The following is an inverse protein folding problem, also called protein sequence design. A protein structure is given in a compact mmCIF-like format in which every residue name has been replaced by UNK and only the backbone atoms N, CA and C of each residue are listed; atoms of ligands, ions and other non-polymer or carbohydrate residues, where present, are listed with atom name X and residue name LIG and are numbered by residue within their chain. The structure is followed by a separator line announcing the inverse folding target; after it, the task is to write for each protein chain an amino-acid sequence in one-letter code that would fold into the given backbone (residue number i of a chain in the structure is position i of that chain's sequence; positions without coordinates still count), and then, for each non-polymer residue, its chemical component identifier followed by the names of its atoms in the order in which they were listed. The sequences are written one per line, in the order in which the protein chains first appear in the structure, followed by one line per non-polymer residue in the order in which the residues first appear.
data_IF_040861159728
#
_entry.id   IF_040861159728
#
_cell.length_a   1.000
_cell.length_b   1.000
_cell.length_c   1.000
_cell.angle_alpha   90.00
_cell.angle_beta   90.00
_cell.angle_gamma   90.00
#
_symmetry.space_group_name_H-M   'P 1'
#
loop_
_entity.id
_entity.type
_entity.pdbx_description
1 polymer ?
#
# COMPACT_ATOMS: atom_id res chain seq x y z
N UNK A 1 25.47 8.44 50.04
CA UNK A 1 25.74 9.40 49.07
C UNK A 1 26.01 9.42 47.43
N UNK A 2 27.55 8.25 47.56
CA UNK A 2 28.34 8.13 46.13
C UNK A 2 27.40 6.93 45.46
N UNK A 3 26.38 6.03 46.01
CA UNK A 3 25.75 5.63 45.15
C UNK A 3 24.33 6.37 44.41
N UNK A 4 23.90 7.06 45.10
CA UNK A 4 23.13 8.27 44.61
C UNK A 4 23.47 8.52 43.68
N UNK A 5 24.71 9.65 43.55
CA UNK A 5 25.17 10.27 42.54
C UNK A 5 26.08 9.19 41.39
N UNK A 6 26.15 8.16 41.28
CA UNK A 6 26.68 7.00 40.48
C UNK A 6 25.18 6.54 39.42
N UNK A 7 24.21 6.46 40.35
CA UNK A 7 23.03 6.21 39.66
C UNK A 7 22.44 7.40 38.79
N UNK A 8 22.18 8.36 39.60
CA UNK A 8 21.84 10.05 38.90
C UNK A 8 22.59 9.91 37.40
N UNK A 9 24.57 10.21 37.50
CA UNK A 9 24.51 9.78 36.09
C UNK A 9 24.70 8.83 35.23
N UNK A 10 24.63 7.60 36.18
CA UNK A 10 24.08 6.70 34.57
C UNK A 10 23.05 6.80 33.88
N UNK A 11 21.94 7.42 34.90
CA UNK A 11 20.56 7.37 34.44
C UNK A 11 20.41 8.72 32.63
N UNK A 12 21.19 10.02 33.54
CA UNK A 12 21.42 11.08 32.47
C UNK A 12 22.44 10.40 31.35
N UNK A 13 23.05 9.78 31.43
CA UNK A 13 24.25 9.24 30.31
C UNK A 13 22.82 8.70 29.33
N UNK A 14 21.77 7.51 30.01
CA UNK A 14 21.00 6.53 29.46
C UNK A 14 19.88 7.39 28.65
N UNK A 15 19.25 8.28 29.23
CA UNK A 15 18.33 9.46 28.85
C UNK A 15 19.05 10.42 27.61
N UNK A 16 20.60 10.69 27.73
CA UNK A 16 20.99 11.61 26.17
C UNK A 16 21.15 9.95 25.16
N UNK A 17 21.40 9.07 25.35
CA UNK A 17 21.55 8.10 24.57
C UNK A 17 20.03 7.45 23.69
N UNK A 18 19.44 7.58 24.58
CA UNK A 18 17.94 7.07 24.38
C UNK A 18 17.94 8.43 23.51
N UNK A 19 17.53 9.52 23.90
CA UNK A 19 17.39 10.66 22.82
C UNK A 19 18.10 10.97 22.07
N UNK A 20 18.89 10.66 21.72
CA UNK A 20 20.04 10.73 20.03
C UNK A 20 19.53 9.16 19.28
N UNK A 21 19.11 8.28 20.22
CA UNK A 21 18.38 7.11 19.24
C UNK A 21 17.34 7.38 18.62
N UNK A 22 16.17 8.54 19.46
CA UNK A 22 14.96 8.81 19.27
C UNK A 22 15.31 10.01 17.81
N UNK A 23 16.34 10.89 17.97
CA UNK A 23 16.30 12.17 17.08
C UNK A 23 16.84 11.28 15.71
N UNK A 24 18.22 10.49 15.91
CA UNK A 24 18.33 9.70 14.45
C UNK A 24 17.31 8.79 14.04
N UNK A 25 16.25 8.06 14.56
CA UNK A 25 14.94 7.49 13.91
C UNK A 25 14.07 8.35 13.02
N UNK A 26 13.89 9.89 14.01
CA UNK A 26 13.00 10.57 13.07
C UNK A 26 13.36 11.24 11.92
N UNK A 27 14.72 11.58 12.24
CA UNK A 27 15.51 12.31 10.72
C UNK A 27 15.62 11.21 9.73
N UNK A 28 16.02 10.04 10.08
CA UNK A 28 16.36 8.76 9.45
C UNK A 28 15.20 8.45 8.31
N UNK A 29 13.72 8.34 9.29
CA UNK A 29 12.88 8.33 8.44
C UNK A 29 11.96 9.35 7.95
N UNK A 30 12.46 10.86 7.83
CA UNK A 30 11.29 11.82 7.85
C UNK A 30 12.30 11.67 6.08
N UNK A 31 13.79 11.73 6.15
CA UNK A 31 14.70 12.05 5.05
C UNK A 31 14.52 10.61 4.15
N UNK A 32 14.46 9.48 4.68
CA UNK A 32 13.78 8.24 3.90
C UNK A 32 12.44 8.24 2.96
N UNK A 33 11.52 9.42 3.42
CA UNK A 33 10.04 9.60 2.91
C UNK A 33 10.65 10.74 2.27
N UNK A 34 11.12 11.97 2.42
CA UNK A 34 11.70 12.77 1.70
C UNK A 34 12.22 12.23 0.63
N UNK A 35 12.94 11.47 0.54
CA UNK A 35 13.81 11.06 -0.69
C UNK A 35 13.43 10.12 -1.75
N UNK A 36 12.15 9.28 -1.19
CA UNK A 36 11.42 8.62 -1.73
C UNK A 36 10.02 9.33 -3.02
N UNK A 37 9.80 10.45 -1.67
CA UNK A 37 9.22 11.42 -2.88
C UNK A 37 9.41 11.83 -4.31
N UNK A 38 10.98 11.21 -4.55
CA UNK A 38 11.82 11.47 -5.72
C UNK A 38 11.71 10.32 -5.89
N UNK A 39 12.25 9.55 -5.80
CA UNK A 39 13.51 8.38 -6.24
C UNK A 39 12.28 7.44 -6.42
N UNK A 40 12.17 6.66 -6.97
CA UNK A 40 11.50 5.05 -8.22
C UNK A 40 11.99 4.56 -6.49
N UNK A 41 10.97 3.62 -5.93
CA UNK A 41 11.24 2.55 -4.74
C UNK A 41 11.41 1.21 -5.41
N UNK A 42 12.98 0.70 -6.07
CA UNK A 42 13.07 -0.45 -6.58
C UNK A 42 13.07 -1.61 -5.29
N UNK A 43 13.34 -1.38 -4.06
CA UNK A 43 13.24 -2.51 -3.30
C UNK A 43 12.79 -2.33 -2.39
N UNK A 44 11.42 -3.48 -1.46
CA UNK A 44 10.77 -2.68 -0.57
C UNK A 44 11.38 -4.09 1.23
N UNK A 45 11.09 -3.84 2.28
CA UNK A 45 11.78 -4.28 2.79
C UNK A 45 10.77 -6.12 2.87
N UNK A 46 9.20 -5.69 2.58
CA UNK A 46 8.94 -7.18 2.28
C UNK A 46 9.28 -8.05 0.49
N UNK A 47 9.64 -7.36 -0.06
CA UNK A 47 10.49 -8.38 -1.45
C UNK A 47 11.82 -8.78 -0.83
N UNK A 48 12.45 -8.59 0.55
CA UNK A 48 13.29 -8.82 0.91
C UNK A 48 13.53 -10.26 1.38
N UNK A 49 12.44 -9.81 2.61
CA UNK A 49 12.04 -10.72 3.45
C UNK A 49 11.39 -11.63 2.62
N UNK A 50 10.62 -11.82 1.70
CA UNK A 50 10.17 -13.03 0.87
C UNK A 50 11.14 -13.73 0.32
N UNK A 51 12.37 -12.84 -0.71
CA UNK A 51 13.96 -13.49 -0.84
C UNK A 51 14.13 -14.62 0.05
N UNK A 52 14.87 -13.99 1.02
CA UNK A 52 14.86 -14.77 2.44
C UNK A 52 14.15 -15.88 2.77
N UNK A 53 12.62 -15.91 2.59
CA UNK A 53 11.67 -17.08 3.07
C UNK A 53 12.08 -17.95 1.73
N UNK A 54 11.79 -17.26 1.05
CA UNK A 54 11.93 -18.68 -0.45
C UNK A 54 13.57 -19.64 -0.32
N UNK A 55 14.37 -19.21 -0.32
CA UNK A 55 15.75 -19.46 0.26
C UNK A 55 15.75 -20.62 1.55
N UNK A 56 14.96 -19.75 2.84
CA UNK A 56 14.96 -20.67 3.50
C UNK A 56 14.36 -21.85 3.54
N UNK A 57 13.22 -22.03 2.79
CA UNK A 57 12.49 -22.81 2.46
C UNK A 57 12.70 -23.80 1.04
N UNK A 58 14.02 -23.87 1.03
CA UNK A 58 15.09 -24.52 -0.47
C UNK A 58 14.38 -24.02 -1.78
N UNK A 59 13.31 -22.99 -1.82
CA UNK A 59 12.80 -22.96 -3.43
C UNK A 59 13.51 -21.66 -3.74
N UNK A 60 13.35 -21.73 -5.29
CA UNK A 60 14.16 -20.61 -6.11
C UNK A 60 13.80 -19.44 -5.85
N UNK A 61 14.50 -17.92 -5.86
CA UNK A 61 14.20 -16.78 -5.90
C UNK A 61 13.28 -16.41 -7.06
N UNK A 62 12.27 -15.70 -6.75
CA UNK A 62 10.70 -15.51 -7.58
C UNK A 62 10.62 -14.21 -6.82
N UNK A 63 11.40 -12.90 -7.97
CA UNK A 63 11.37 -11.58 -7.70
C UNK A 63 11.37 -10.98 -8.43
N UNK A 64 9.93 -10.66 -9.39
CA UNK A 64 9.79 -9.96 -10.73
C UNK A 64 9.60 -8.69 -10.33
N UNK A 65 10.01 -7.60 -10.40
CA UNK A 65 9.87 -6.03 -10.14
C UNK A 65 10.40 -5.15 -11.39
N UNK A 66 9.52 -4.42 -12.22
CA UNK A 66 9.78 -3.43 -12.66
C UNK A 66 9.30 -1.91 -12.59
N UNK A 67 9.99 -0.99 -12.41
CA UNK A 67 9.75 0.29 -11.88
C UNK A 67 8.95 1.15 -13.62
N UNK A 68 7.57 1.69 -13.08
CA UNK A 68 7.11 2.71 -14.91
C UNK A 68 6.49 3.67 -13.99
N UNK A 69 6.82 4.80 -14.82
CA UNK A 69 6.32 6.00 -14.01
C UNK A 69 4.67 5.83 -14.44
N UNK A 70 3.84 6.86 -13.59
CA UNK A 70 2.25 6.83 -14.01
C UNK A 70 1.62 6.96 -14.82
N UNK A 71 2.48 7.77 -15.63
CA UNK A 71 2.24 7.84 -17.35
C UNK A 71 2.15 7.00 -18.29
N UNK A 72 2.99 6.14 -17.65
CA UNK A 72 3.57 4.44 -18.25
C UNK A 72 2.08 3.35 -17.89
N UNK A 73 1.12 3.75 -17.02
CA UNK A 73 0.25 2.82 -16.34
C UNK A 73 -0.53 3.24 -17.15
N UNK A 74 -2.17 2.02 -17.48
CA UNK A 74 -2.95 2.11 -17.97
C UNK A 74 -3.72 3.20 -17.01
N UNK A 75 -4.82 3.62 -17.58
CA UNK A 75 -5.63 4.76 -16.67
C UNK A 75 -6.93 4.02 -15.59
N UNK A 76 -6.89 3.22 -16.62
CA UNK A 76 -7.62 2.14 -15.84
C UNK A 76 -7.60 1.63 -14.32
N UNK A 77 -6.34 1.32 -14.15
CA UNK A 77 -5.49 0.95 -12.98
C UNK A 77 -5.53 1.00 -11.60
N UNK A 78 -5.11 2.94 -11.53
CA UNK A 78 -5.62 3.30 -10.23
C UNK A 78 -7.07 3.36 -10.25
N UNK A 79 -7.85 3.76 -10.95
CA UNK A 79 -9.18 2.95 -10.95
C UNK A 79 -9.98 2.15 -10.56
N UNK A 80 -9.30 1.09 -10.70
CA UNK A 80 -9.33 -0.59 -10.30
C UNK A 80 -8.55 -0.50 -8.99
N UNK A 81 -8.30 -0.13 -8.54
CA UNK A 81 -7.59 -0.20 -7.39
C UNK A 81 -8.14 0.57 -6.23
N UNK A 82 -8.94 1.47 -6.59
CA UNK A 82 -9.28 2.45 -5.77
C UNK A 82 -11.20 1.96 -5.69
N UNK A 83 -11.61 1.33 -6.52
CA UNK A 83 -12.44 0.62 -6.44
C UNK A 83 -12.77 -0.62 -5.50
N UNK A 84 -11.43 -1.13 -5.77
CA UNK A 84 -11.46 -2.95 -5.11
C UNK A 84 -11.18 -2.26 -3.37
N UNK A 85 -9.97 -1.63 -3.17
CA UNK A 85 -9.87 -1.50 -1.60
C UNK A 85 -9.58 0.19 -1.04
N UNK A 86 -9.92 1.11 -2.17
CA UNK A 86 -10.13 2.58 -0.93
C UNK A 86 -10.96 3.43 -1.89
N UNK A 87 -12.48 3.52 -1.86
CA UNK A 87 -12.72 4.32 -2.80
C UNK A 87 -13.31 5.35 -2.95
N UNK A 88 -12.93 5.92 -1.31
CA UNK A 88 -12.32 7.73 -1.47
C UNK A 88 -10.65 8.00 -1.42
N UNK A 89 -10.11 7.12 -1.62
CA UNK A 89 -8.81 7.57 -1.57
C UNK A 89 -8.71 9.36 -2.04
N UNK A 90 -9.36 9.81 -3.39
CA UNK A 90 -8.67 11.15 -3.28
C UNK A 90 -9.49 12.25 -1.76
N UNK A 91 -10.46 11.64 -0.95
CA UNK A 91 -11.30 12.76 -0.56
C UNK A 91 -10.85 12.44 1.00
N UNK A 92 -9.93 11.30 1.86
CA UNK A 92 -9.19 11.38 2.88
C UNK A 92 -8.03 11.95 3.09
N UNK A 93 -7.48 12.33 4.05
CA UNK A 93 -5.74 12.14 4.33
C UNK A 93 -5.34 10.86 5.34
N UNK A 94 -5.14 9.93 4.50
CA UNK A 94 -3.87 8.64 5.09
C UNK A 94 -5.44 7.46 5.42
N UNK A 95 -6.17 8.14 6.17
CA UNK A 95 -7.34 7.66 6.98
C UNK A 95 -8.71 7.73 6.65
N UNK A 96 -9.71 6.92 6.25
CA UNK A 96 -11.00 6.79 5.72
C UNK A 96 -11.71 5.65 7.26
N UNK A 97 -12.07 7.42 7.96
CA UNK A 97 -12.88 7.28 9.36
C UNK A 97 -14.13 6.59 9.45
N UNK A 98 -15.27 6.54 7.53
CA UNK A 98 -15.62 6.09 7.67
C UNK A 98 -16.07 4.59 7.01
N UNK A 99 -15.00 4.32 6.28
CA UNK A 99 -14.47 3.09 6.23
C UNK A 99 -14.23 2.07 7.69
N UNK A 100 -13.44 3.20 8.56
CA UNK A 100 -13.48 2.43 9.83
C UNK A 100 -14.36 2.04 11.17
N UNK A 101 -15.30 3.09 10.58
CA UNK A 101 -16.87 2.86 11.68
C UNK A 101 -17.41 1.91 11.06
N UNK A 102 -18.03 1.91 9.72
CA UNK A 102 -18.66 0.83 8.92
C UNK A 102 -17.76 -0.60 9.40
N UNK A 103 -16.63 -0.40 9.55
CA UNK A 103 -16.00 -2.13 9.54
C UNK A 103 -16.25 -2.42 10.62
N UNK A 104 -15.72 -1.24 11.87
CA UNK A 104 -16.15 -1.55 13.17
C UNK A 104 -17.65 -2.42 13.68
N UNK A 105 -18.35 -1.45 12.81
CA UNK A 105 -19.93 -2.13 13.70
C UNK A 105 -20.30 -3.38 12.83
N UNK A 106 -19.94 -3.39 11.57
CA UNK A 106 -19.79 -4.92 10.35
C UNK A 106 -18.92 -5.86 11.51
N UNK A 107 -18.14 -6.04 12.35
CA UNK A 107 -17.12 -6.91 12.76
C UNK A 107 -17.22 -6.95 14.43
N UNK A 108 -18.24 -5.78 14.75
CA UNK A 108 -19.05 -6.39 15.94
C UNK A 108 -20.37 -7.19 16.07
N UNK A 109 -20.93 -7.28 14.57
CA UNK A 109 -22.16 -8.11 14.19
C UNK A 109 -21.80 -9.50 13.73
N UNK A 110 -20.26 -9.42 14.05
CA UNK A 110 -20.12 -11.52 14.27
C UNK A 110 -19.63 -12.20 12.57
N UNK A 111 -19.99 -11.11 11.72
CA UNK A 111 -19.59 -11.26 10.51
C UNK A 111 -18.17 -11.96 10.08
N UNK A 112 -17.93 -12.16 8.94
CA UNK A 112 -16.25 -12.31 8.14
C UNK A 112 -15.78 -10.71 8.54
N UNK A 113 -14.45 -10.95 8.75
CA UNK A 113 -13.80 -9.76 9.60
C UNK A 113 -13.66 -8.97 8.14
N UNK A 114 -14.19 -7.90 8.12
CA UNK A 114 -14.08 -6.41 7.09
C UNK A 114 -12.81 -5.47 7.55
N UNK A 115 -11.44 -5.47 6.90
CA UNK A 115 -10.54 -4.53 7.08
C UNK A 115 -10.96 -3.14 6.23
N UNK A 116 -10.62 -2.08 6.96
CA UNK A 116 -10.39 -0.45 6.54
C UNK A 116 -9.19 0.06 6.68
N UNK A 117 -8.35 -0.95 6.01
CA UNK A 117 -6.89 -0.16 5.53
C UNK A 117 -7.05 0.76 4.50
N UNK A 118 -6.61 1.73 4.12
CA UNK A 118 -6.28 2.54 2.99
C UNK A 118 -5.13 2.24 2.46
N UNK A 119 -5.42 2.90 0.75
CA UNK A 119 -3.90 2.54 -0.16
C UNK A 119 -2.94 3.50 0.14
N UNK A 120 -2.98 4.46 0.92
CA UNK A 120 -1.84 4.97 1.81
C UNK A 120 -1.36 4.19 2.86
N UNK A 121 -2.00 3.75 3.64
CA UNK A 121 -1.46 2.61 5.30
C UNK A 121 -1.29 1.25 4.41
N UNK A 122 -1.29 1.12 3.04
CA UNK A 122 -1.20 -0.35 2.53
C UNK A 122 0.55 0.37 2.22
N UNK A 123 0.83 1.24 1.34
CA UNK A 123 1.94 1.96 0.77
C UNK A 123 2.50 1.98 1.90
N UNK A 124 2.47 2.76 2.76
CA UNK A 124 3.44 2.86 4.09
C UNK A 124 3.63 1.59 4.30
N UNK A 125 2.72 0.63 5.00
CA UNK A 125 3.40 -0.41 4.99
C UNK A 125 4.10 -1.33 4.37
N UNK A 126 4.03 -1.35 2.87
CA UNK A 126 5.03 -2.11 2.16
C UNK A 126 6.18 -1.60 1.65
N UNK A 127 6.29 -0.08 1.78
CA UNK A 127 7.44 0.77 1.41
C UNK A 127 8.42 0.70 2.87
N UNK A 128 7.67 0.36 4.05
CA UNK A 128 8.66 0.94 5.18
C UNK A 128 8.73 -0.09 6.16
N UNK A 129 7.54 -0.96 6.05
CA UNK A 129 7.50 -2.18 7.31
C UNK A 129 8.12 -3.57 6.55
N UNK A 130 7.77 -4.68 7.79
CA UNK A 130 8.08 -5.52 7.16
C UNK A 130 6.38 -6.62 7.65
N UNK A 131 6.57 -7.67 6.97
CA UNK A 131 5.34 -8.41 6.95
C UNK A 131 5.11 -8.75 8.33
N UNK A 132 3.39 -9.29 8.96
CA UNK A 132 3.09 -9.84 9.95
C UNK A 132 1.90 -8.92 10.68
N UNK A 133 1.25 -9.29 11.72
CA UNK A 133 0.34 -8.76 12.74
C UNK A 133 1.07 -8.52 13.71
N UNK A 134 1.59 -7.29 14.52
CA UNK A 134 1.71 -6.51 15.89
C UNK A 134 1.45 -5.07 15.78
N UNK A 135 0.78 -4.93 17.31
CA UNK A 135 0.64 -3.88 17.34
C UNK A 135 1.56 -2.53 17.18
N UNK A 136 3.04 -2.90 17.56
CA UNK A 136 4.04 -2.00 17.27
C UNK A 136 4.11 -1.46 15.65
N UNK A 137 3.98 -2.33 14.67
CA UNK A 137 4.07 -2.88 13.73
C UNK A 137 2.83 -1.88 13.24
N UNK A 138 1.92 -2.01 13.37
CA UNK A 138 0.73 -0.96 13.39
C UNK A 138 0.54 0.38 13.33
N UNK A 139 1.09 0.64 14.61
CA UNK A 139 1.60 2.12 15.06
C UNK A 139 2.48 2.71 14.20
N UNK A 140 3.42 1.67 13.71
CA UNK A 140 4.43 2.55 12.64
C UNK A 140 4.01 2.29 11.58
N UNK A 141 2.91 1.69 10.95
CA UNK A 141 2.23 1.89 9.78
C UNK A 141 1.29 3.01 10.03
N UNK A 142 0.52 3.46 11.00
CA UNK A 142 0.11 4.68 11.11
C UNK A 142 1.18 6.10 11.01
N UNK A 143 2.04 6.18 11.53
CA UNK A 143 2.94 6.78 11.74
C UNK A 143 4.07 7.46 10.08
N UNK A 144 3.98 6.08 9.47
CA UNK A 144 4.33 6.57 7.65
C UNK A 144 3.51 6.88 7.24
N UNK A 145 2.07 6.51 7.57
CA UNK A 145 1.00 6.78 6.78
C UNK A 145 0.70 8.62 6.60
N UNK A 146 1.38 8.95 8.06
CA UNK A 146 0.83 10.05 8.10
C UNK A 146 1.87 11.17 7.61
N UNK A 147 3.81 10.23 7.33
CA UNK A 147 4.36 10.97 6.71
C UNK A 147 4.32 11.52 5.25
N UNK A 148 3.86 10.03 4.82
CA UNK A 148 3.91 10.03 3.50
C UNK A 148 2.83 11.34 2.52
N UNK A 149 1.39 11.32 3.54
CA UNK A 149 0.29 12.22 3.47
C UNK A 149 0.73 12.89 3.14
N UNK A 150 1.26 13.33 4.43
CA UNK A 150 2.16 15.23 4.39
C UNK A 150 2.96 15.23 3.62
N UNK A 151 3.85 14.76 2.74
CA UNK A 151 4.59 14.78 2.33
C UNK A 151 4.44 14.76 0.77
N UNK A 152 4.00 13.26 0.29
CA UNK A 152 3.62 13.26 -0.62
C UNK A 152 2.06 13.47 -1.50
N UNK A 153 2.36 13.96 -3.06
CA UNK A 153 0.50 13.65 -3.57
C UNK A 153 0.19 12.58 -3.93
N UNK A 154 -0.96 12.90 -3.98
CA UNK A 154 -2.10 11.42 -3.98
C UNK A 154 -1.13 10.93 -5.57
N UNK A 155 -0.87 11.22 -6.21
CA UNK A 155 -0.46 10.81 -7.33
C UNK A 155 0.94 10.09 -7.10
N UNK A 156 1.54 10.44 -5.95
CA UNK A 156 2.93 9.75 -6.32
C UNK A 156 2.55 8.69 -5.52
N UNK A 157 1.70 8.52 -4.39
CA UNK A 157 1.47 7.50 -3.31
C UNK A 157 0.64 6.29 -4.47
N UNK A 158 -0.29 6.58 -5.30
CA UNK A 158 -0.64 5.50 -6.19
C UNK A 158 0.53 5.13 -7.06
N UNK A 159 1.35 5.97 -7.69
CA UNK A 159 2.57 5.78 -8.54
C UNK A 159 2.97 4.42 -7.40
N UNK A 160 3.83 4.72 -6.32
CA UNK A 160 4.65 4.18 -5.58
C UNK A 160 3.99 2.93 -5.04
N UNK A 161 2.38 3.03 -4.73
CA UNK A 161 1.52 1.77 -4.38
C UNK A 161 1.66 0.70 -5.72
N UNK A 162 0.88 0.77 -6.77
CA UNK A 162 1.23 0.43 -8.23
C UNK A 162 2.50 -0.22 -8.24
N UNK A 163 3.38 0.48 -8.05
CA UNK A 163 5.07 -0.46 -8.49
C UNK A 163 5.48 -1.14 -7.10
N UNK A 164 4.94 -0.64 -5.74
CA UNK A 164 5.87 -1.97 -4.74
C UNK A 164 4.51 -2.94 -4.25
N UNK A 165 3.51 -2.91 -4.23
CA UNK A 165 2.66 -4.09 -4.04
C UNK A 165 3.14 -5.46 -4.77
N UNK A 166 2.63 -6.06 -3.76
CA UNK A 166 2.26 -7.89 -4.15
C UNK A 166 1.51 -7.78 -4.98
N UNK A 167 1.32 -8.56 -6.21
CA UNK A 167 0.27 -8.76 -7.01
C UNK A 167 0.04 -10.38 -7.53
N UNK A 168 0.94 -10.90 -7.60
CA UNK A 168 1.11 -12.54 -7.41
C UNK A 168 2.38 -12.69 -6.83
N UNK A 169 2.59 -14.17 -6.97
CA UNK A 169 3.61 -15.02 -5.95
C UNK A 169 4.78 -14.59 -6.83
N UNK A 170 5.81 -13.95 -5.75
CA UNK A 170 6.93 -13.17 -6.40
C UNK A 170 6.98 -12.02 -7.63
N UNK A 171 5.70 -11.30 -7.35
CA UNK A 171 5.52 -10.29 -8.28
C UNK A 171 4.90 -9.58 -7.65
N UNK A 172 6.03 -8.02 -8.33
CA UNK A 172 5.74 -7.05 -7.78
C UNK A 172 5.51 -6.29 -8.47
N UNK A 173 4.01 -5.19 -8.55
CA UNK A 173 3.98 -3.99 -9.10
C UNK A 173 3.29 -4.84 -10.63
N UNK A 174 2.77 -3.62 -11.29
CA UNK A 174 1.72 -3.23 -12.19
C UNK A 174 2.43 -3.80 -13.82
N UNK A 175 3.49 -3.48 -13.67
CA UNK A 175 4.31 -4.16 -15.10
C UNK A 175 4.79 -5.45 -15.04
N UNK A 176 5.38 -6.13 -13.88
CA UNK A 176 5.63 -7.33 -13.81
C UNK A 176 4.60 -8.15 -13.74
N UNK A 177 3.31 -7.71 -13.52
CA UNK A 177 1.85 -8.32 -13.14
C UNK A 177 1.37 -8.66 -14.95
N UNK A 178 1.43 -7.32 -15.23
CA UNK A 178 1.03 -7.30 -16.93
C UNK A 178 2.26 -8.18 -17.77
N UNK A 179 3.45 -7.81 -17.78
CA UNK A 179 4.06 -8.98 -18.44
C UNK A 179 3.94 -10.67 -18.32
N UNK A 180 4.24 -10.93 -16.66
CA UNK A 180 4.00 -12.60 -16.35
C UNK A 180 2.71 -12.95 -16.69
N UNK A 181 1.23 -11.89 -16.43
CA UNK A 181 0.21 -12.35 -16.63
C UNK A 181 -0.57 -12.43 -17.75
N UNK A 182 0.07 -11.33 -18.56
CA UNK A 182 -1.06 -11.33 -19.57
C UNK A 182 -0.36 -11.07 -21.18
N UNK A 183 1.29 -11.08 -20.75
CA UNK A 183 1.96 -10.93 -22.05
C UNK A 183 1.74 -9.80 -22.72
N UNK A 184 2.12 -8.44 -21.89
CA UNK A 184 1.57 -7.01 -22.47
C UNK A 184 2.23 -6.04 -21.30
N UNK A 185 2.31 -5.17 -21.22
CA UNK A 185 3.17 -3.93 -20.72
C UNK A 185 1.75 -3.40 -19.80
N UNK A 186 2.23 -2.50 -18.74
CA UNK A 186 1.62 -1.96 -17.61
C UNK A 186 0.61 -1.11 -18.06
N UNK A 187 0.83 0.33 -19.35
CA UNK A 187 -0.03 0.95 -20.25
C UNK A 187 -1.09 0.31 -21.10
N UNK A 188 -0.62 -1.05 -21.88
CA UNK A 188 -1.67 -1.60 -22.71
C UNK A 188 -2.50 -2.46 -21.88
N UNK A 189 -2.84 -2.31 -20.37
CA UNK A 189 -3.83 -3.26 -19.58
C UNK A 189 -5.34 -2.87 -20.06
N UNK A 190 -5.75 -3.67 -20.65
CA UNK A 190 -7.64 -3.33 -20.34
C UNK A 190 -8.06 -2.80 -18.99
N UNK A 191 -9.09 -2.64 -19.39
CA UNK A 191 -10.10 -2.34 -17.47
C UNK A 191 -10.60 -3.23 -17.63
N UNK A 192 -10.50 -4.67 -17.78
CA UNK A 192 -11.28 -5.82 -17.62
C UNK A 192 -9.89 -6.70 -16.89
N UNK A 193 -8.64 -6.64 -17.37
CA UNK A 193 -7.57 -7.54 -17.22
C UNK A 193 -7.04 -6.29 -15.61
N UNK A 194 -6.95 -5.07 -15.42
CA UNK A 194 -6.98 -3.86 -14.30
C UNK A 194 -7.79 -4.29 -13.68
N UNK A 195 -9.24 -5.01 -13.41
CA UNK A 195 -10.37 -5.55 -12.38
C UNK A 195 -10.13 -6.50 -11.89
N UNK A 196 -8.94 -7.62 -12.44
CA UNK A 196 -8.89 -8.59 -12.45
C UNK A 196 -7.43 -8.56 -11.45
N UNK A 197 -6.36 -7.74 -11.77
CA UNK A 197 -5.11 -7.55 -11.06
C UNK A 197 -5.90 -6.96 -9.74
N UNK A 198 -6.88 -6.15 -9.77
CA UNK A 198 -7.18 -5.24 -8.47
C UNK A 198 -8.20 -6.78 -8.12
N UNK A 199 -8.44 -7.49 -8.03
CA UNK A 199 -9.17 -8.52 -7.57
C UNK A 199 -8.40 -9.94 -6.61
N UNK A 200 -7.16 -9.43 -7.58
CA UNK A 200 -5.61 -10.39 -6.63
C UNK A 200 -5.17 -9.66 -5.09
N UNK A 201 -5.13 -8.94 -4.80
CA UNK A 201 -5.15 -8.05 -4.03
C UNK A 201 -4.80 -7.96 -2.51
N UNK A 202 -6.40 -9.19 -2.02
CA UNK A 202 -6.50 -9.28 -1.05
C UNK A 202 -5.90 -10.73 -0.33
N UNK A 203 -5.26 -11.31 -1.68
CA UNK A 203 -4.54 -12.46 -1.36
C UNK A 203 -3.80 -12.59 -2.58
N UNK A 204 -2.40 -12.13 -2.52
CA UNK A 204 -1.99 -12.13 -4.46
C UNK A 204 -0.93 -13.43 -4.62
N UNK A 205 -0.77 -14.29 -2.98
CA UNK A 205 -0.03 -15.56 -2.89
C UNK A 205 -1.08 -16.39 -3.84
N UNK A 206 -2.36 -16.58 -3.25
CA UNK A 206 -3.23 -17.36 -3.79
C UNK A 206 -4.00 -17.06 -4.81
N UNK A 207 -4.21 -15.83 -5.39
CA UNK A 207 -4.78 -15.46 -6.11
C UNK A 207 -4.06 -15.12 -7.14
N UNK A 208 -4.26 -16.12 -8.20
CA UNK A 208 -3.29 -15.57 -9.95
C UNK A 208 -4.34 -14.91 -10.75
N UNK A 209 -3.85 -13.98 -11.29
CA UNK A 209 -4.88 -12.81 -12.55
C UNK A 209 -4.49 -13.75 -13.87
N UNK A 210 -3.43 -14.32 -14.50
CA UNK A 210 -3.06 -15.50 -15.32
C UNK A 210 -4.27 -16.35 -15.26
N UNK A 211 -4.66 -17.12 -14.37
CA UNK A 211 -5.48 -18.56 -14.06
C UNK A 211 -6.59 -18.52 -13.10
N UNK A 212 -7.63 -17.12 -13.09
CA UNK A 212 -8.60 -16.13 -12.77
C UNK A 212 -9.44 -18.06 -12.18
N UNK A 213 -10.06 -18.50 -11.13
CA UNK A 213 -10.98 -19.08 -10.42
C UNK A 213 -12.55 -18.47 -10.25
N UNK A 214 -13.47 -19.11 -10.16
CA UNK A 214 -14.86 -18.61 -9.97
C UNK A 214 -14.66 -17.26 -9.37
N UNK A 215 -14.24 -17.47 -7.99
CA UNK A 215 -14.60 -16.08 -7.07
C UNK A 215 -13.83 -15.59 -8.00
N UNK A 216 -12.95 -15.38 -8.20
CA UNK A 216 -11.82 -14.37 -8.84
C UNK A 216 -12.04 -13.67 -9.95
N UNK A 217 -12.75 -14.21 -11.06
CA UNK A 217 -14.31 -13.76 -12.00
C UNK A 217 -15.59 -12.93 -11.46
N UNK A 218 -16.47 -13.43 -10.27
CA UNK A 218 -16.91 -12.66 -9.68
C UNK A 218 -16.02 -11.50 -9.14
N UNK A 219 -15.39 -11.58 -8.39
CA UNK A 219 -14.78 -10.10 -7.89
C UNK A 219 -14.56 -9.44 -9.12
N UNK A 220 -14.07 -9.61 -10.57
CA UNK A 220 -13.39 -8.70 -11.33
C UNK A 220 -14.89 -8.56 -12.00
N UNK A 221 -15.67 -8.68 -11.82
CA UNK A 221 -17.12 -8.20 -12.42
C UNK A 221 -18.36 -7.04 -11.42
N UNK A 222 -17.68 -7.38 -10.19
CA UNK A 222 -18.05 -6.72 -9.24
C UNK A 222 -17.12 -4.98 -9.30
N UNK A 223 -15.77 -5.53 -9.48
CA UNK A 223 -14.89 -4.52 -9.52
C UNK A 223 -15.30 -3.46 -10.63
N UNK A 224 -15.24 -3.69 -11.77
CA UNK A 224 -15.53 -3.37 -13.25
C UNK A 224 -17.09 -2.75 -13.25
N UNK A 225 -17.70 -2.96 -12.40
CA UNK A 225 -19.14 -2.67 -12.52
C UNK A 225 -19.19 -1.24 -11.24
N UNK A 226 -18.23 -1.48 -9.89
CA UNK A 226 -17.77 -0.45 -9.30
C UNK A 226 -16.86 0.72 -9.79
N UNK A 227 -16.22 0.63 -10.99
CA UNK A 227 -15.19 1.29 -11.72
C UNK A 227 -15.83 2.46 -12.34
N UNK A 228 -17.26 2.09 -12.16
CA UNK A 228 -17.98 3.01 -12.84
C UNK A 228 -18.63 4.23 -12.22
N UNK A 229 -18.71 4.26 -11.20
CA UNK A 229 -19.00 5.29 -10.12
C UNK A 229 -17.77 5.98 -9.37
N UNK A 230 -16.60 5.74 -9.69
CA UNK A 230 -14.88 5.79 -8.90
C UNK A 230 -14.85 7.04 -10.41
N UNK A 231 -13.90 8.25 -9.67
CA UNK A 231 -13.65 9.33 -10.68
C UNK A 231 -12.26 8.81 -11.04
N UNK A 232 -12.07 9.19 -12.87
CA UNK A 232 -10.82 9.21 -12.93
C UNK A 232 -9.72 9.81 -12.20
N UNK A 233 -9.02 8.91 -12.27
CA UNK A 233 -7.68 9.18 -11.43
C UNK A 233 -6.53 10.59 -12.10
N UNK A 234 -6.65 11.39 -11.43
CA UNK A 234 -5.96 12.78 -12.41
C UNK A 234 -4.94 12.48 -12.57
N UNK A 235 -4.34 13.70 -13.89
CA UNK A 235 -3.16 13.42 -14.31
C UNK A 235 -1.98 14.34 -12.99
N UNK A 236 -0.53 13.97 -13.47
CA UNK A 236 0.43 14.65 -12.59
C UNK A 236 0.14 16.29 -13.19
N UNK A 237 -0.12 16.82 -12.01
CA UNK A 237 0.01 18.34 -11.99
C UNK A 237 -1.76 18.84 -11.57
N UNK A 238 -2.61 17.82 -12.11
CA UNK A 238 -4.17 18.17 -11.84
C UNK A 238 -4.62 18.34 -10.00
N UNK A 239 -5.11 19.15 -9.77
CA UNK A 239 -5.74 19.32 -8.79
C UNK A 239 -7.19 18.74 -8.27
N UNK A 240 -6.79 17.92 -7.12
CA UNK A 240 -8.10 16.80 -6.72
C UNK A 240 -9.08 17.73 -5.94
N UNK A 241 -9.60 18.32 -6.76
CA UNK A 241 -11.18 19.20 -5.95
C UNK A 241 -12.09 18.43 -5.26
N UNK A 242 -11.74 18.01 -3.70
CA UNK A 242 -12.40 17.29 -3.29
C UNK A 242 -14.27 17.42 -3.73
N UNK A 243 -14.37 18.33 -4.39
CA UNK A 243 -16.17 18.84 -4.09
C UNK A 243 -16.52 18.26 -5.74
N UNK A 244 -15.42 18.16 -6.58
CA UNK A 244 -15.64 17.18 -7.96
C UNK A 244 -15.70 16.07 -8.29
N UNK A 245 -14.69 15.20 -6.93
CA UNK A 245 -15.12 13.74 -6.74
C UNK A 245 -16.72 13.75 -6.47
N UNK A 246 -16.93 13.24 -6.84
CA UNK A 246 -18.40 12.26 -6.90
C UNK A 246 -17.85 10.82 -6.57
N UNK A 247 -17.78 10.74 -4.84
CA UNK A 247 -17.60 9.21 -4.89
C UNK A 247 -19.23 8.36 -5.08
N UNK A 248 -18.94 7.10 -5.47
CA UNK A 248 -19.56 6.71 -5.81
C UNK A 248 -20.74 6.43 -4.72
N UNK A 249 -21.99 6.55 -5.20
CA UNK A 249 -22.84 5.92 -4.80
C UNK A 249 -22.83 4.91 -3.78
N UNK A 250 -22.53 4.87 -2.13
CA UNK A 250 -22.64 4.20 -1.11
C UNK A 250 -23.99 3.42 -1.75
N UNK A 251 -24.17 2.21 -1.83
CA UNK A 251 -25.02 1.13 -1.48
C UNK A 251 -25.63 1.23 0.09
N UNK A 252 -26.22 1.93 0.67
CA UNK A 252 -26.95 1.92 1.66
C UNK A 252 -27.10 0.46 2.08
#
# INVERSE_FOLDING_TARGET
PFLCFYIKTMLEKLLRIVRWILVGFFVSTILAVVCLRFIPVFITPLMVIRCVEQVGGGESIKMHHHWVPMEEISRHMPVAVMASEDQRFLKHHGFDYNAIEKAAIHNMKGGKRHGASTISQQTAKNVFLWPGRSWIRKGFEVYFTFLIEMMWSKQRIMEVYLNSIEMGDGIYGVDAVAEYHFNTTASQLSRSQCALVAATLPNPRRFNSAAPGEYMRKRQRQIEHEMRFIPSFPKEGEDVDPKTVVGGAYKK
#
